data_IF_491268186043
#
_entry.id   IF_491268186043
#
_cell.length_a   1.000
_cell.length_b   1.000
_cell.length_c   1.000
_cell.angle_alpha   90.00
_cell.angle_beta   90.00
_cell.angle_gamma   90.00
#
_symmetry.space_group_name_H-M   'P 1'
#
loop_
_entity.id
_entity.type
_entity.pdbx_description
1 polymer ?
#
# COMPACT_ATOMS: atom_id res chain seq x y z
N UNK A 1 45.72 37.51 -10.21
CA UNK A 1 46.60 36.94 -8.51
C UNK A 1 46.82 38.38 -7.39
N UNK A 2 47.55 39.70 -8.01
CA UNK A 2 48.29 40.56 -7.09
C UNK A 2 46.61 41.20 -6.29
N UNK A 3 45.79 41.36 -6.91
CA UNK A 3 44.36 41.80 -6.33
C UNK A 3 43.53 41.08 -5.42
N UNK A 4 44.38 39.91 -5.72
CA UNK A 4 43.83 39.17 -4.68
C UNK A 4 44.21 38.89 -3.33
N UNK A 5 45.19 38.98 -3.37
CA UNK A 5 46.18 38.65 -2.52
C UNK A 5 46.31 39.94 -1.33
N UNK A 6 45.98 41.70 -1.64
CA UNK A 6 45.79 42.67 -1.15
C UNK A 6 44.25 42.51 -0.59
N UNK A 7 43.35 42.43 -1.07
CA UNK A 7 42.28 41.64 -0.24
C UNK A 7 42.04 41.07 0.50
N UNK A 8 42.59 39.93 0.34
CA UNK A 8 42.53 38.69 1.67
C UNK A 8 43.97 39.62 2.69
N UNK A 9 44.49 40.35 2.70
CA UNK A 9 45.59 41.47 3.49
C UNK A 9 44.58 42.03 4.29
N UNK A 10 44.20 43.01 3.57
CA UNK A 10 43.01 43.53 4.21
C UNK A 10 41.75 43.44 4.90
N UNK A 11 41.73 41.95 4.78
CA UNK A 11 40.47 41.98 5.46
C UNK A 11 41.06 41.09 6.93
N UNK A 12 42.13 40.20 6.73
CA UNK A 12 42.70 39.97 7.85
C UNK A 12 42.86 40.67 8.83
N UNK A 13 43.59 42.15 8.13
CA UNK A 13 43.76 43.56 9.30
C UNK A 13 42.71 43.27 9.74
N UNK A 14 41.45 43.55 9.36
CA UNK A 14 40.35 44.78 9.76
C UNK A 14 39.47 43.26 10.63
N UNK A 15 39.84 42.05 10.22
CA UNK A 15 39.56 41.29 11.76
C UNK A 15 40.36 41.17 13.05
N UNK A 16 41.61 41.13 12.85
CA UNK A 16 42.43 41.53 14.04
C UNK A 16 42.16 42.58 14.74
N UNK A 17 41.73 43.83 13.88
CA UNK A 17 41.63 45.28 14.75
C UNK A 17 40.16 44.83 15.11
N UNK A 18 38.72 44.45 14.54
CA UNK A 18 38.23 44.37 15.79
C UNK A 18 37.89 43.18 16.46
N UNK A 19 39.18 42.32 16.48
CA UNK A 19 39.22 41.21 17.71
C UNK A 19 39.46 41.85 19.03
N UNK A 20 39.93 43.42 18.70
CA UNK A 20 40.62 44.05 20.12
C UNK A 20 39.85 45.22 20.89
N UNK A 21 38.38 44.97 20.60
CA UNK A 21 37.52 46.03 21.25
C UNK A 21 35.90 44.92 21.52
N UNK A 22 35.49 45.14 22.50
CA UNK A 22 34.40 44.41 23.26
C UNK A 22 32.95 44.66 21.76
N UNK A 23 32.66 45.63 21.59
CA UNK A 23 31.74 45.61 20.37
C UNK A 23 32.38 45.20 19.09
N UNK A 24 33.56 45.11 18.98
CA UNK A 24 34.33 44.40 17.70
C UNK A 24 34.16 43.00 18.15
N UNK A 25 34.79 42.28 19.09
CA UNK A 25 34.03 41.19 19.60
C UNK A 25 32.64 40.36 19.41
N UNK A 26 31.59 41.11 19.56
CA UNK A 26 30.44 40.74 19.17
C UNK A 26 29.98 41.01 18.02
N UNK A 27 30.75 42.05 16.70
CA UNK A 27 30.34 41.73 15.46
C UNK A 27 30.80 40.48 15.06
N UNK A 28 32.21 40.18 15.09
CA UNK A 28 32.91 38.90 14.71
C UNK A 28 32.22 37.93 15.13
N UNK A 29 30.95 37.67 16.33
CA UNK A 29 30.53 36.49 17.13
C UNK A 29 28.99 36.60 15.91
N UNK A 30 28.39 37.68 15.95
CA UNK A 30 27.23 37.69 15.52
C UNK A 30 27.26 37.74 14.11
N UNK A 31 28.33 38.18 13.28
CA UNK A 31 28.54 37.90 11.85
C UNK A 31 28.93 36.45 11.56
N UNK A 32 30.14 36.21 12.25
CA UNK A 32 30.17 34.15 12.44
C UNK A 32 29.08 33.50 12.73
N UNK A 33 27.59 34.04 13.34
CA UNK A 33 26.77 33.07 13.08
C UNK A 33 26.08 33.10 12.34
N UNK A 34 25.88 34.50 11.65
CA UNK A 34 24.88 35.00 10.43
C UNK A 34 25.47 34.12 9.47
N UNK A 35 27.28 33.81 8.97
CA UNK A 35 27.40 33.20 8.12
C UNK A 35 27.31 31.33 8.11
N UNK A 36 27.59 31.34 9.82
CA UNK A 36 27.41 29.60 10.21
C UNK A 36 25.89 29.24 9.93
N UNK A 37 24.79 30.02 9.98
CA UNK A 37 23.43 29.37 9.87
C UNK A 37 23.18 30.19 8.30
N UNK A 38 24.15 30.62 7.62
CA UNK A 38 23.68 30.90 5.98
C UNK A 38 24.51 29.73 5.39
N UNK A 39 25.65 29.22 6.00
CA UNK A 39 26.01 28.23 5.57
C UNK A 39 25.26 26.77 5.64
N UNK A 40 24.77 26.87 6.87
CA UNK A 40 23.55 25.38 7.40
C UNK A 40 22.93 25.34 6.50
N UNK A 41 21.93 26.67 6.12
CA UNK A 41 20.83 26.69 5.12
C UNK A 41 21.13 26.33 3.69
N UNK A 42 22.25 26.79 3.32
CA UNK A 42 22.82 26.37 2.19
C UNK A 42 23.17 24.78 2.13
N UNK A 43 23.75 24.42 3.00
CA UNK A 43 24.17 22.56 3.17
C UNK A 43 22.62 22.31 3.25
N UNK A 44 21.74 22.78 3.60
CA UNK A 44 20.48 22.15 4.17
C UNK A 44 19.52 22.32 3.08
N UNK A 45 19.72 23.41 1.74
CA UNK A 45 19.51 23.39 0.71
C UNK A 45 20.40 22.99 -0.86
N UNK A 46 21.52 22.30 -0.48
CA UNK A 46 22.48 21.42 -1.07
C UNK A 46 22.46 20.04 -0.60
N UNK A 47 21.40 19.95 0.09
CA UNK A 47 20.95 17.96 0.71
C UNK A 47 20.90 18.07 -1.02
N UNK A 48 21.77 17.06 -1.94
CA UNK A 48 21.44 16.18 -2.83
C UNK A 48 19.82 15.62 -2.65
N UNK A 49 19.18 15.68 -3.53
CA UNK A 49 18.27 14.05 -3.31
C UNK A 49 19.20 13.28 -2.56
N UNK A 50 19.80 12.45 -1.88
CA UNK A 50 20.37 11.53 -1.36
C UNK A 50 19.60 10.63 -2.15
N UNK A 51 19.32 10.36 -3.90
CA UNK A 51 19.78 9.40 -4.46
C UNK A 51 21.10 8.78 -3.96
N UNK A 52 21.10 8.29 -2.83
CA UNK A 52 21.85 6.47 -3.02
C UNK A 52 20.71 6.26 -3.86
N UNK A 53 21.33 5.29 -4.50
CA UNK A 53 20.50 4.48 -5.05
C UNK A 53 20.05 3.38 -3.16
N UNK A 54 19.31 3.50 -2.55
CA UNK A 54 18.50 2.96 -2.04
C UNK A 54 17.75 2.18 -2.95
N UNK A 55 18.50 0.57 -2.69
CA UNK A 55 17.80 0.19 -3.80
C UNK A 55 15.84 -0.19 -4.03
N UNK A 56 16.00 1.00 -4.69
CA UNK A 56 14.36 0.95 -4.90
C UNK A 56 13.24 0.20 -5.54
N UNK A 57 14.22 -1.13 -5.52
CA UNK A 57 13.91 -2.48 -5.80
C UNK A 57 13.87 -3.44 -5.29
N UNK A 58 13.48 -2.95 -3.84
CA UNK A 58 13.72 -3.82 -2.18
C UNK A 58 12.59 -3.58 -1.44
N UNK A 59 11.98 -2.53 -1.55
CA UNK A 59 11.10 -2.10 -0.22
C UNK A 59 9.79 -1.56 -0.76
N UNK A 60 9.47 -1.80 -2.16
CA UNK A 60 8.55 -1.97 -3.06
C UNK A 60 7.74 -3.28 -3.02
N UNK A 61 6.32 -2.82 -2.58
CA UNK A 61 5.89 -4.47 -2.79
C UNK A 61 6.28 -5.42 -4.49
N UNK A 62 6.54 -6.73 -3.51
CA UNK A 62 7.54 -7.54 -4.68
C UNK A 62 8.79 -7.42 -4.16
N UNK A 63 9.58 -8.64 -4.06
CA UNK A 63 9.98 -9.57 -4.53
C UNK A 63 9.28 -11.40 -4.08
N UNK A 64 8.94 -11.49 -2.99
CA UNK A 64 9.22 -12.77 -2.39
C UNK A 64 7.90 -13.42 -2.03
N UNK A 65 6.88 -12.53 -2.87
CA UNK A 65 5.17 -13.05 -2.55
C UNK A 65 4.81 -14.06 -3.68
N UNK A 66 4.72 -14.92 -3.22
CA UNK A 66 4.50 -15.59 -4.94
C UNK A 66 2.88 -16.00 -4.79
N UNK A 67 1.88 -15.52 -5.53
CA UNK A 67 0.47 -15.44 -5.76
C UNK A 67 0.23 -16.81 -6.81
N UNK A 68 1.46 -17.41 -7.19
CA UNK A 68 1.07 -18.50 -8.45
C UNK A 68 -0.23 -19.22 -8.46
N UNK A 69 -0.56 -19.85 -7.22
CA UNK A 69 -1.70 -20.72 -7.08
C UNK A 69 -3.33 -19.68 -7.12
N UNK A 70 -3.45 -18.79 -6.70
CA UNK A 70 -4.30 -17.93 -6.89
C UNK A 70 -4.42 -17.15 -8.31
N UNK A 71 -2.95 -17.03 -9.13
CA UNK A 71 -3.24 -17.12 -10.93
C UNK A 71 -3.44 -18.03 -11.60
N UNK A 72 -3.34 -19.02 -11.12
CA UNK A 72 -4.12 -20.98 -11.46
C UNK A 72 -5.26 -20.81 -11.51
N UNK A 73 -5.95 -19.52 -11.02
CA UNK A 73 -7.71 -19.67 -10.81
C UNK A 73 -8.62 -21.19 -10.58
N UNK A 74 -7.45 -22.07 -9.85
CA UNK A 74 -8.21 -23.37 -9.24
C UNK A 74 -8.23 -23.14 -7.50
N UNK A 75 -9.24 -22.81 -6.86
CA UNK A 75 -9.24 -22.63 -5.31
C UNK A 75 -10.68 -22.79 -4.87
N UNK A 76 -10.62 -23.10 -3.52
CA UNK A 76 -11.83 -22.90 -2.74
C UNK A 76 -11.62 -21.16 -2.37
N UNK A 77 -12.68 -20.15 -2.33
CA UNK A 77 -12.14 -19.16 -1.63
C UNK A 77 -13.54 -19.31 -0.41
N UNK A 78 -13.11 -17.78 0.60
CA UNK A 78 -13.83 -17.43 1.70
C UNK A 78 -13.68 -16.03 1.85
N UNK A 79 -14.20 -15.63 1.52
CA UNK A 79 -14.24 -13.43 1.33
C UNK A 79 -15.12 -12.65 2.20
N UNK A 80 -14.90 -12.30 3.31
CA UNK A 80 -15.28 -11.26 4.02
C UNK A 80 -14.93 -10.03 3.77
N UNK A 81 -16.42 -9.28 3.74
CA UNK A 81 -16.04 -7.54 4.09
C UNK A 81 -16.84 -7.14 5.06
N UNK A 82 -16.50 -6.55 5.80
CA UNK A 82 -16.58 -6.08 7.13
C UNK A 82 -16.79 -4.57 7.19
N UNK A 83 -17.70 -3.43 7.15
CA UNK A 83 -17.56 -2.34 7.11
C UNK A 83 -18.68 -2.02 8.16
N UNK A 84 -18.62 -1.06 9.05
CA UNK A 84 -18.73 -0.89 10.50
C UNK A 84 -19.40 -2.11 11.31
N UNK A 85 -19.10 -3.18 11.14
CA UNK A 85 -20.57 -4.60 11.33
C UNK A 85 -21.19 -5.14 10.53
N UNK A 86 -21.63 -4.41 9.40
CA UNK A 86 -22.01 -5.08 7.88
C UNK A 86 -21.14 -5.67 7.63
N UNK A 87 -20.95 -7.32 7.70
CA UNK A 87 -20.81 -8.24 7.37
C UNK A 87 -21.09 -9.08 5.99
N UNK A 88 -20.25 -8.60 4.60
CA UNK A 88 -20.78 -9.39 3.69
C UNK A 88 -20.03 -10.79 3.01
N UNK A 89 -20.35 -11.93 3.39
CA UNK A 89 -19.82 -13.38 3.57
C UNK A 89 -20.02 -13.87 2.01
N UNK A 90 -18.73 -14.08 1.01
CA UNK A 90 -18.72 -14.84 -0.37
C UNK A 90 -17.70 -16.47 0.12
N UNK A 91 -18.57 -17.10 -0.31
CA UNK A 91 -17.99 -18.45 -0.12
C UNK A 91 -18.44 -19.21 -1.38
N UNK A 92 -17.13 -19.65 -2.29
CA UNK A 92 -17.86 -20.65 -3.20
C UNK A 92 -15.98 -21.30 -3.39
N UNK A 93 -16.31 -21.50 -4.77
CA UNK A 93 -14.93 -21.92 -5.64
C UNK A 93 -14.63 -21.20 -7.17
N UNK A 94 -13.92 -21.11 -6.93
CA UNK A 94 -13.23 -21.18 -8.68
C UNK A 94 -12.57 -22.25 -9.63
N UNK A 95 -12.81 -21.90 -10.27
CA UNK A 95 -12.30 -23.01 -11.31
C UNK A 95 -12.02 -22.15 -12.93
N UNK A 96 -10.99 -21.82 -13.31
CA UNK A 96 -10.88 -20.71 -14.46
C UNK A 96 -11.56 -19.42 -14.62
N UNK A 97 -12.43 -19.22 -15.71
CA UNK A 97 -13.23 -18.06 -15.51
C UNK A 97 -14.99 -18.10 -14.68
N UNK A 98 -14.84 -19.51 -14.33
CA UNK A 98 -16.11 -19.32 -13.38
C UNK A 98 -16.20 -19.73 -12.13
N UNK A 99 -16.87 -19.31 -10.90
CA UNK A 99 -17.36 -19.39 -10.20
C UNK A 99 -18.64 -19.66 -9.68
N UNK A 100 -18.73 -20.51 -8.28
CA UNK A 100 -20.01 -20.70 -7.75
C UNK A 100 -19.43 -20.33 -6.55
N UNK A 101 -20.67 -19.46 -5.61
CA UNK A 101 -20.41 -19.43 -4.55
C UNK A 101 -21.41 -18.61 -3.73
N UNK A 102 -21.75 -18.50 -2.90
CA UNK A 102 -22.95 -18.24 -1.72
C UNK A 102 -22.78 -16.79 -1.49
N UNK A 103 -23.60 -15.85 -1.36
CA UNK A 103 -23.86 -14.57 -0.46
C UNK A 103 -24.68 -14.38 0.61
N UNK A 104 -24.92 -14.26 1.73
CA UNK A 104 -26.12 -14.28 2.88
C UNK A 104 -27.22 -15.41 2.17
N UNK A 105 -26.33 -16.67 2.38
CA UNK A 105 -27.54 -17.52 1.64
C UNK A 105 -27.97 -17.87 0.72
N UNK A 106 -28.12 -16.67 -0.64
CA UNK A 106 -28.14 -17.47 -1.79
C UNK A 106 -27.53 -17.64 -2.90
N UNK A 107 -27.27 -18.41 -3.59
CA UNK A 107 -26.30 -19.01 -4.53
C UNK A 107 -25.86 -17.89 -6.13
N UNK A 108 -25.14 -17.68 -6.22
CA UNK A 108 -24.87 -17.33 -7.44
C UNK A 108 -23.50 -18.32 -8.36
N UNK A 109 -23.58 -17.90 -9.80
CA UNK A 109 -23.06 -18.17 -10.36
C UNK A 109 -22.07 -17.48 -11.56
N UNK A 110 -21.05 -17.36 -12.10
CA UNK A 110 -20.41 -16.68 -12.89
C UNK A 110 -19.86 -17.21 -13.65
N UNK A 111 -19.95 -16.94 -14.93
CA UNK A 111 -19.50 -17.33 -16.11
C UNK A 111 -18.57 -16.06 -16.94
N UNK A 112 -17.75 -16.58 -17.26
CA UNK A 112 -16.57 -15.11 -17.26
C UNK A 112 -17.32 -13.51 -16.55
N UNK A 113 -17.51 -12.42 -17.39
CA UNK A 113 -18.27 -11.59 -17.22
C UNK A 113 -20.01 -11.77 -16.83
N UNK A 114 -20.60 -12.60 -17.14
CA UNK A 114 -21.56 -12.74 -16.47
C UNK A 114 -22.26 -13.14 -15.28
N UNK A 115 -22.95 -12.80 -14.31
CA UNK A 115 -23.56 -13.19 -13.14
C UNK A 115 -25.19 -13.40 -13.26
N UNK A 116 -25.34 -14.76 -12.49
CA UNK A 116 -26.27 -15.41 -12.43
C UNK A 116 -27.07 -15.38 -10.77
N UNK A 117 -27.92 -15.56 -10.71
CA UNK A 117 -28.86 -15.79 -8.98
C UNK A 117 -29.58 -16.77 -9.55
N UNK A 118 -29.57 -17.94 -8.33
CA UNK A 118 -30.61 -18.89 -8.35
C UNK A 118 -31.76 -18.63 -7.87
N UNK A 119 -33.12 -17.95 -8.48
CA UNK A 119 -34.20 -18.23 -7.69
C UNK A 119 -35.20 -19.65 -7.72
N UNK A 120 -35.03 -19.99 -7.18
CA UNK A 120 -36.35 -21.51 -6.72
C UNK A 120 -35.29 -22.78 -7.41
N UNK A 121 -34.24 -22.75 -7.86
CA UNK A 121 -34.27 -23.68 -8.99
C UNK A 121 -33.51 -22.59 -10.54
N UNK A 122 -34.19 -21.45 -10.31
CA UNK A 122 -33.69 -21.51 -12.02
C UNK A 122 -33.17 -20.21 -11.89
N UNK A 123 -31.60 -20.38 -12.48
CA UNK A 123 -30.92 -19.35 -12.99
C UNK A 123 -31.11 -17.99 -13.77
N UNK A 124 -31.36 -17.02 -12.89
CA UNK A 124 -31.64 -15.68 -13.91
C UNK A 124 -30.12 -14.95 -14.15
N UNK A 125 -29.92 -14.31 -15.23
CA UNK A 125 -28.86 -13.09 -14.68
C UNK A 125 -29.24 -12.04 -14.15
N UNK A 126 -27.95 -11.53 -13.50
CA UNK A 126 -28.03 -10.60 -12.18
C UNK A 126 -26.87 -9.29 -12.34
N UNK A 127 -27.10 -8.34 -11.60
CA UNK A 127 -25.61 -8.03 -11.79
C UNK A 127 -24.24 -8.60 -10.75
N UNK A 128 -23.47 -7.70 -10.74
CA UNK A 128 -22.31 -8.32 -9.68
C UNK A 128 -22.46 -8.29 -8.34
N UNK A 129 -22.48 -9.16 -7.78
CA UNK A 129 -23.11 -9.13 -6.54
C UNK A 129 -21.63 -9.00 -5.18
N UNK A 130 -20.55 -8.94 -6.14
CA UNK A 130 -19.24 -8.54 -4.97
C UNK A 130 -19.25 -6.86 -4.68
N UNK A 131 -19.45 -6.59 -3.58
CA UNK A 131 -19.35 -5.13 -3.24
C UNK A 131 -17.52 -4.98 -2.70
N UNK A 132 -17.52 -4.27 -3.20
CA UNK A 132 -15.94 -3.43 -3.57
C UNK A 132 -14.85 -4.40 -4.18
N UNK A 133 -15.55 -4.86 -5.57
CA UNK A 133 -14.73 -5.76 -6.00
C UNK A 133 -13.42 -5.55 -6.41
N UNK A 134 -13.09 -4.65 -6.78
CA UNK A 134 -11.39 -4.09 -6.78
C UNK A 134 -10.52 -4.17 -5.95
N UNK A 135 -10.96 -4.80 -4.54
CA UNK A 135 -10.45 -5.31 -3.51
C UNK A 135 -10.17 -6.83 -3.29
N UNK A 136 -11.17 -6.88 -4.53
CA UNK A 136 -11.07 -8.52 -4.24
C UNK A 136 -9.98 -9.57 -5.06
N UNK A 137 -10.21 -8.91 -6.67
CA UNK A 137 -9.18 -9.07 -7.53
C UNK A 137 -7.95 -9.04 -7.59
N UNK A 138 -7.14 -9.75 -7.72
CA UNK A 138 -5.94 -9.89 -7.00
C UNK A 138 -4.96 -8.95 -8.31
N UNK A 139 -5.03 -8.90 -9.16
CA UNK A 139 -4.56 -7.88 -10.21
C UNK A 139 -4.83 -6.23 -10.35
N UNK A 140 -5.90 -6.14 -9.17
CA UNK A 140 -6.27 -4.89 -8.84
C UNK A 140 -5.83 -4.68 -7.65
N UNK A 141 -5.63 -5.53 -6.69
CA UNK A 141 -4.37 -5.19 -5.39
C UNK A 141 -3.54 -5.20 -5.73
N UNK A 142 -2.75 -5.89 -6.77
CA UNK A 142 -1.59 -5.33 -6.52
C UNK A 142 -0.93 -4.29 -7.44
N UNK A 143 -2.12 -4.08 -8.08
CA UNK A 143 -1.79 -2.38 -8.37
C UNK A 143 -1.80 -1.37 -7.85
N UNK A 144 -3.45 -1.29 -6.76
CA UNK A 144 -3.48 -0.27 -5.69
C UNK A 144 -2.31 -0.53 -4.71
N UNK A 145 -2.15 -1.71 -4.62
CA UNK A 145 -0.69 -1.68 -3.13
C UNK A 145 0.42 -1.99 -3.77
N UNK A 146 0.85 -1.63 -5.26
CA UNK A 146 2.24 -1.69 -5.19
C UNK A 146 3.02 -0.85 -5.01
N UNK A 147 2.47 0.37 -4.40
CA UNK A 147 3.38 1.37 -3.65
C UNK A 147 3.72 1.29 -2.18
N UNK A 148 2.49 0.12 -1.99
CA UNK A 148 2.61 -0.01 -0.55
C UNK A 148 4.22 0.15 0.62
N UNK A 149 4.30 0.51 1.73
CA UNK A 149 5.56 0.42 2.39
C UNK A 149 5.21 -1.13 2.82
N UNK A 150 6.65 -1.50 3.23
CA UNK A 150 6.96 -2.81 3.98
C UNK A 150 6.84 -1.98 5.14
N UNK A 151 6.34 -2.87 6.20
CA UNK A 151 6.34 -2.15 7.93
C UNK A 151 6.97 -3.90 8.64
N UNK A 152 6.70 -4.93 8.40
CA UNK A 152 7.12 -6.31 9.39
C UNK A 152 6.46 -7.48 8.41
N UNK A 153 7.57 -8.07 9.39
CA UNK A 153 7.66 -9.95 8.58
C UNK A 153 7.66 -10.55 9.62
N UNK A 154 6.46 -11.50 9.70
CA UNK A 154 6.22 -12.69 11.29
C UNK A 154 6.20 -13.87 10.82
N UNK A 155 7.36 -14.89 10.91
CA UNK A 155 7.67 -16.04 10.48
C UNK A 155 6.75 -17.25 12.00
N UNK A 156 6.10 -17.96 11.46
CA UNK A 156 6.00 -18.88 12.39
C UNK A 156 6.40 -20.05 12.49
N UNK A 157 6.55 -21.00 13.60
CA UNK A 157 7.05 -22.19 13.65
C UNK A 157 6.99 -23.14 12.56
N UNK A 158 4.99 -23.18 12.14
CA UNK A 158 4.65 -24.20 11.05
C UNK A 158 5.43 -23.40 9.82
N UNK A 159 6.14 -23.05 9.51
CA UNK A 159 6.72 -22.28 8.56
C UNK A 159 5.69 -21.29 7.29
N UNK A 160 5.01 -20.82 8.30
CA UNK A 160 3.55 -20.07 7.67
C UNK A 160 4.37 -18.44 7.98
N UNK A 161 4.29 -17.23 6.91
CA UNK A 161 5.23 -15.99 7.08
C UNK A 161 3.72 -15.13 6.83
N UNK A 162 3.54 -13.83 8.11
CA UNK A 162 2.89 -12.88 7.66
C UNK A 162 3.89 -11.56 7.09
N UNK A 163 3.26 -10.93 6.33
CA UNK A 163 4.05 -9.46 5.63
C UNK A 163 2.94 -8.51 5.68
N UNK A 164 3.59 -7.31 6.93
CA UNK A 164 2.66 -6.36 7.03
C UNK A 164 3.28 -5.05 5.77
N UNK A 165 2.22 -4.14 5.22
CA UNK A 165 2.32 -2.94 4.65
C UNK A 165 1.37 -1.87 5.00
N UNK A 166 1.98 -0.67 4.77
CA UNK A 166 1.28 0.35 4.90
C UNK A 166 0.83 1.11 3.57
N UNK A 167 0.07 1.79 3.17
CA UNK A 167 -0.57 2.45 2.14
C UNK A 167 -1.11 3.89 3.05
N UNK A 168 -0.93 5.17 2.21
CA UNK A 168 -1.82 6.07 2.21
C UNK A 168 -2.94 6.00 1.28
N UNK A 169 -4.25 6.22 2.07
CA UNK A 169 -5.28 6.43 0.98
C UNK A 169 -5.67 7.32 -0.07
N UNK A 170 -4.38 8.22 0.31
CA UNK A 170 -3.90 9.27 -0.99
C UNK A 170 -3.48 8.63 -2.21
N UNK A 171 -2.49 7.52 -1.75
CA UNK A 171 -2.21 6.42 -3.00
C UNK A 171 -3.21 5.35 -3.52
N UNK A 172 -3.91 5.05 -2.65
CA UNK A 172 -5.53 3.98 -3.11
C UNK A 172 -6.22 5.23 -4.09
N UNK A 173 -6.77 6.12 -3.49
CA UNK A 173 -7.19 7.46 -4.34
C UNK A 173 -6.82 7.70 -5.69
N UNK A 174 -5.87 8.06 -5.47
CA UNK A 174 -5.05 8.02 -7.11
C UNK A 174 -4.93 6.99 -7.64
N UNK A 175 -4.88 5.51 -7.16
CA UNK A 175 -4.82 4.07 -8.64
C UNK A 175 -5.86 3.90 -8.84
N UNK A 176 -7.31 4.36 -7.51
CA UNK A 176 -8.37 4.56 -7.96
C UNK A 176 -9.16 4.80 -8.97
N UNK A 177 -8.97 6.41 -8.66
CA UNK A 177 -9.80 7.67 -9.01
C UNK A 177 -8.48 8.27 -10.08
N UNK A 178 -7.66 8.28 -9.70
CA UNK A 178 -6.51 9.61 -10.71
C UNK A 178 -6.37 10.72 -10.28
N UNK A 179 -6.97 10.74 -8.74
CA UNK A 179 -7.64 12.01 -8.12
C UNK A 179 -5.60 12.06 -6.83
N UNK A 180 -5.35 13.08 -7.02
CA UNK A 180 -4.11 13.54 -6.20
C UNK A 180 -4.96 14.26 -4.90
N UNK A 181 -4.43 13.70 -3.45
CA UNK A 181 -5.54 14.08 -2.38
C UNK A 181 -4.38 14.39 -1.23
N UNK A 182 -4.57 15.54 -0.60
CA UNK A 182 -3.43 15.73 0.60
C UNK A 182 -4.92 15.57 2.00
N UNK A 183 -4.38 14.25 2.34
CA UNK A 183 -5.53 14.11 3.82
C UNK A 183 -3.59 13.75 5.02
N UNK A 184 -3.95 14.14 5.88
CA UNK A 184 -3.49 13.86 7.40
C UNK A 184 -4.16 12.70 7.69
N UNK A 185 -3.87 11.67 7.88
CA UNK A 185 -4.27 10.53 8.19
C UNK A 185 -3.77 9.28 8.66
N UNK A 186 -4.27 7.94 9.95
CA UNK A 186 -3.01 7.46 9.36
C UNK A 186 -3.30 6.24 8.28
N UNK A 187 -1.90 5.67 8.17
CA UNK A 187 -2.18 4.82 7.00
C UNK A 187 -2.94 3.68 7.08
N UNK A 188 -3.45 3.25 5.78
CA UNK A 188 -4.64 1.83 6.23
C UNK A 188 -3.44 0.48 5.44
N UNK A 189 -3.62 -0.34 6.18
CA UNK A 189 -3.24 -1.69 6.22
C UNK A 189 -3.32 -2.56 4.95
N UNK A 190 -2.08 -3.79 4.62
CA UNK A 190 -2.62 -4.77 3.70
C UNK A 190 -1.20 -5.93 4.54
N UNK A 191 -2.09 -6.94 4.86
CA UNK A 191 -1.43 -7.97 5.33
C UNK A 191 -1.48 -9.06 4.72
N UNK A 192 -0.35 -9.88 3.93
CA UNK A 192 -0.45 -11.04 3.18
C UNK A 192 -0.05 -12.08 4.20
N UNK A 193 -0.86 -13.44 4.08
CA UNK A 193 0.05 -14.71 4.72
C UNK A 193 0.34 -15.98 3.79
N UNK A 194 1.21 -16.47 4.25
CA UNK A 194 1.44 -17.55 3.03
C UNK A 194 1.48 -18.56 3.69
N UNK A 195 0.85 -20.16 3.35
CA UNK A 195 1.19 -20.95 3.49
C UNK A 195 2.62 -21.32 3.67
N UNK A 196 2.45 -23.19 4.13
CA UNK A 196 3.97 -23.40 4.87
C UNK A 196 5.08 -23.44 3.55
N UNK A 197 4.51 -23.32 2.26
CA UNK A 197 5.02 -24.15 1.02
C UNK A 197 5.96 -22.47 0.39
N UNK A 198 5.35 -21.16 1.19
CA UNK A 198 5.43 -19.61 0.15
C UNK A 198 4.56 -19.34 -0.09
N UNK A 199 3.11 -19.49 -0.79
CA UNK A 199 2.44 -19.19 -1.28
C UNK A 199 1.39 -18.12 -1.06
N UNK A 200 0.95 -17.70 -0.97
CA UNK A 200 0.19 -16.95 -0.93
C UNK A 200 -1.52 -17.38 -0.56
N UNK A 201 -2.09 -17.67 1.00
CA UNK A 201 -3.40 -17.99 1.27
C UNK A 201 -3.97 -16.97 1.67
N UNK A 202 -3.85 -16.00 2.16
CA UNK A 202 -4.95 -14.90 3.42
C UNK A 202 -4.26 -13.61 2.51
N UNK A 203 -5.26 -12.82 2.18
CA UNK A 203 -5.15 -11.63 2.07
C UNK A 203 -5.94 -11.02 3.06
N UNK A 204 -5.08 -9.90 3.98
CA UNK A 204 -6.08 -8.82 4.93
C UNK A 204 -5.72 -7.73 4.30
N UNK A 205 -7.04 -6.71 4.11
CA UNK A 205 -6.77 -5.72 3.95
C UNK A 205 -7.59 -4.37 5.20
N UNK A 206 -6.85 -3.32 5.59
CA UNK A 206 -7.44 -2.59 6.56
C UNK A 206 -7.73 -1.36 5.76
N UNK A 207 -8.80 -0.70 5.50
CA UNK A 207 -8.84 0.38 4.96
C UNK A 207 -9.98 1.69 5.79
N UNK A 208 -9.62 1.52 6.70
CA UNK A 208 -10.31 2.46 8.10
C UNK A 208 -10.17 3.98 7.37
N UNK A 209 -9.01 4.15 6.77
CA UNK A 209 -8.41 5.48 6.34
C UNK A 209 -9.35 6.18 5.39
N UNK A 210 -9.03 5.30 4.22
CA UNK A 210 -9.45 5.04 3.39
C UNK A 210 -11.46 5.25 3.58
N UNK A 211 -11.90 4.30 3.61
CA UNK A 211 -13.61 4.31 4.24
C UNK A 211 -13.99 5.81 4.81
N UNK A 212 -13.27 5.87 5.77
CA UNK A 212 -13.66 7.34 6.16
C UNK A 212 -13.89 8.66 5.34
N UNK A 213 -12.61 8.79 4.43
CA UNK A 213 -12.20 9.38 3.61
C UNK A 213 -13.27 10.01 2.69
N UNK A 214 -13.76 7.97 2.26
CA UNK A 214 -14.92 8.28 0.98
C UNK A 214 -16.42 7.95 1.49
N UNK A 215 -16.34 7.98 3.02
CA UNK A 215 -17.66 8.20 3.82
C UNK A 215 -18.58 6.77 3.92
N UNK A 216 -17.66 5.77 3.33
CA UNK A 216 -18.36 4.38 3.20
C UNK A 216 -18.17 4.18 4.42
N UNK A 217 -17.48 4.23 5.62
CA UNK A 217 -16.73 3.98 7.41
C UNK A 217 -16.92 4.89 7.87
N UNK A 218 -17.37 4.79 9.54
CA UNK A 218 -17.02 5.40 10.46
C UNK A 218 -15.95 5.02 11.35
N UNK A 219 -15.63 3.65 11.30
CA UNK A 219 -14.29 3.06 12.31
C UNK A 219 -14.10 1.80 11.62
N UNK A 220 -14.66 0.95 10.99
CA UNK A 220 -14.13 -0.34 10.36
C UNK A 220 -14.93 -0.23 9.22
N UNK A 221 -13.45 -0.82 8.28
CA UNK A 221 -13.77 -1.40 6.97
C UNK A 221 -12.32 -2.39 6.22
N UNK A 222 -12.72 -3.38 6.63
CA UNK A 222 -12.16 -4.59 6.68
C UNK A 222 -12.33 -5.79 5.60
N UNK A 223 -11.17 -6.13 4.67
CA UNK A 223 -11.59 -7.33 3.43
C UNK A 223 -10.64 -8.03 4.08
N UNK A 224 -11.34 -9.34 4.13
CA UNK A 224 -10.16 -10.80 4.11
C UNK A 224 -10.25 -11.18 3.21
N UNK A 225 -9.47 -11.66 2.25
CA UNK A 225 -9.89 -13.25 1.39
C UNK A 225 -9.15 -14.03 2.06
N UNK A 226 -9.39 -15.06 2.12
CA UNK A 226 -9.01 -16.62 2.17
C UNK A 226 -9.13 -17.70 0.91
N UNK A 227 -7.77 -18.42 0.65
CA UNK A 227 -7.89 -19.34 -0.47
C UNK A 227 -7.42 -20.57 0.30
N UNK A 228 -7.98 -21.66 -0.35
CA UNK A 228 -7.70 -22.96 0.37
C UNK A 228 -7.96 -24.15 -1.28
N UNK A 229 -7.18 -25.49 -0.71
CA UNK A 229 -7.98 -26.17 -2.27
C UNK A 229 -7.50 -25.94 -3.23
N UNK A 230 -6.18 -25.28 -3.46
CA UNK A 230 -5.42 -24.90 -4.59
C UNK A 230 -5.29 -25.99 -5.42
N UNK A 231 -5.91 -25.93 -7.29
CA UNK A 231 -5.79 -27.12 -7.94
C UNK A 231 -6.86 -28.25 -7.38
N UNK A 232 -7.60 -28.25 -6.59
CA UNK A 232 -8.93 -29.63 -6.32
C UNK A 232 -9.54 -29.19 -6.57
N UNK A 233 -10.22 -28.12 -7.25
CA UNK A 233 -11.83 -27.72 -7.14
C UNK A 233 -12.03 -28.52 -8.65
N UNK A 234 -13.04 -29.41 -8.84
CA UNK A 234 -13.21 -29.67 -10.05
C UNK A 234 -14.18 -28.78 -10.99
N UNK A 235 -13.95 -29.75 -12.33
CA UNK A 235 -15.26 -28.50 -13.21
C UNK A 235 -16.64 -28.07 -12.84
N UNK A 236 -16.99 -27.12 -12.79
CA UNK A 236 -18.11 -26.12 -12.23
C UNK A 236 -18.58 -26.31 -13.24
N UNK A 237 -19.91 -27.52 -12.67
CA UNK A 237 -21.24 -27.98 -14.18
C UNK A 237 -21.71 -26.83 -13.91
N UNK A 238 -21.88 -26.40 -15.69
CA UNK A 238 -22.37 -24.63 -15.85
C UNK A 238 -24.16 -24.95 -15.84
N UNK A 239 -25.11 -24.65 -14.87
CA UNK A 239 -26.06 -24.59 -13.97
C UNK A 239 -27.46 -23.97 -14.72
N UNK A 240 -26.71 -23.11 -16.00
CA UNK A 240 -27.92 -22.29 -17.04
C UNK A 240 -27.96 -23.13 -18.29
N UNK A 241 -27.25 -24.22 -18.38
CA UNK A 241 -27.52 -25.34 -19.51
C UNK A 241 -28.55 -26.31 -19.43
#
# INVERSE_FOLDING_TARGET
MKKIKEGIKKFISTIKELRKTEKGKAILFFGFYFFFFLFIAIVARINPRYSNPVDVNNNKFNNNLSFSLIEQANYNFNYSVNVDGVIYNYIGNKNNSDELFTVNSVNYYKNGDNYYTNASGIWLKTENPYVFEDFLKIDRINDIFGDATFVSKTEYETGEVTYSYKILSASIVNKLEGINIDIEEVPNEIIFSTNSSGDVNKIQIVLNSYGKYKKVCNNTFTITLNYSDFGKVSEIVNPID
#
